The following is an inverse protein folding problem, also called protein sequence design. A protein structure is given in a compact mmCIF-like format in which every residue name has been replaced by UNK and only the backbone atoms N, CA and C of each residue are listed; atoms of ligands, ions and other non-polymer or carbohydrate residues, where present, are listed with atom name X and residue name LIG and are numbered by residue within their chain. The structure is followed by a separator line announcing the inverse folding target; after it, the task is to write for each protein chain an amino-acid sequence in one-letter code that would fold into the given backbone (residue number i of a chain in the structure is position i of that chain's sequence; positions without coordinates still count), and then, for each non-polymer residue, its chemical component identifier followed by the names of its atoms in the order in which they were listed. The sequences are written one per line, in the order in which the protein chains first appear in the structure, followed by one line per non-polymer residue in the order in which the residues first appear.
data_IF_207038769939
#
_entry.id   IF_207038769939
#
_cell.length_a   1.000
_cell.length_b   1.000
_cell.length_c   1.000
_cell.angle_alpha   90.00
_cell.angle_beta   90.00
_cell.angle_gamma   90.00
#
_symmetry.space_group_name_H-M   'P 1'
#
loop_
_entity.id
_entity.type
_entity.pdbx_description
1 polymer ?
#
# COMPACT_ATOMS: atom_id res chain seq x y z
N UNK A 1 -11.99 7.61 -13.21
CA UNK A 1 -12.72 6.82 -12.36
C UNK A 1 -12.51 7.21 -10.90
N UNK A 2 -12.25 6.49 -9.94
CA UNK A 2 -11.61 6.24 -8.28
C UNK A 2 -11.08 4.91 -7.91
N UNK A 3 -9.56 4.98 -8.31
CA UNK A 3 -9.18 3.44 -7.67
C UNK A 3 -8.76 3.75 -6.19
N UNK A 4 -8.90 2.30 -5.64
CA UNK A 4 -8.41 1.77 -4.05
C UNK A 4 -7.16 0.83 -4.35
N UNK A 5 -6.11 0.51 -4.47
CA UNK A 5 -5.17 -0.43 -4.54
C UNK A 5 -4.46 -1.10 -2.83
N UNK A 6 -4.75 -2.25 -2.65
CA UNK A 6 -4.71 -2.87 -1.42
C UNK A 6 -3.62 -4.15 -1.00
N UNK A 7 -2.23 -3.97 -2.47
CA UNK A 7 -1.32 -4.47 -2.40
C UNK A 7 -0.57 -4.07 -3.33
N UNK A 8 1.19 -4.09 -2.93
CA UNK A 8 1.55 -3.08 -3.75
C UNK A 8 2.00 -3.48 -5.20
N UNK A 9 1.90 -4.86 -5.25
CA UNK A 9 2.18 -5.32 -6.78
C UNK A 9 0.82 -5.09 -7.73
N UNK A 10 -0.46 -4.54 -7.31
CA UNK A 10 -1.80 -4.02 -7.50
C UNK A 10 -1.31 -2.48 -7.94
N UNK A 11 -0.46 -1.65 -7.03
CA UNK A 11 -0.65 -0.24 -7.48
C UNK A 11 0.75 -0.28 -8.50
N UNK A 12 1.69 -1.12 -8.70
CA UNK A 12 2.13 -1.13 -9.32
C UNK A 12 1.65 -1.32 -10.98
N UNK A 13 0.97 -2.27 -11.21
CA UNK A 13 -0.32 -2.48 -12.40
C UNK A 13 -0.55 -1.20 -12.54
N UNK A 14 -1.34 -0.45 -11.86
CA UNK A 14 -2.14 0.26 -12.16
C UNK A 14 -1.46 2.10 -12.83
N UNK A 15 -0.52 1.91 -12.27
CA UNK A 15 0.87 3.11 -12.64
C UNK A 15 1.35 2.88 -14.14
N UNK A 16 1.23 0.93 -14.56
CA UNK A 16 2.01 0.73 -15.64
C UNK A 16 0.88 0.58 -16.75
N UNK A 17 -0.17 0.84 -16.36
CA UNK A 17 -1.36 0.84 -17.35
C UNK A 17 -1.89 2.55 -17.19
N UNK A 18 -1.17 3.36 -17.13
CA UNK A 18 -1.19 5.20 -17.06
C UNK A 18 -2.43 5.86 -16.50
N UNK A 19 -2.91 4.70 -15.42
CA UNK A 19 -3.93 4.77 -14.44
C UNK A 19 -3.46 5.84 -13.00
N UNK A 20 -2.54 6.20 -12.81
CA UNK A 20 -1.77 7.13 -11.92
C UNK A 20 -2.86 8.02 -11.19
N UNK A 21 -3.57 8.51 -12.09
CA UNK A 21 -4.22 9.99 -11.30
C UNK A 21 -5.42 9.44 -11.29
N UNK A 22 -6.44 8.02 -11.77
CA UNK A 22 -7.21 7.73 -11.33
C UNK A 22 -6.73 7.29 -9.90
N UNK A 23 -5.48 6.78 -8.97
CA UNK A 23 -5.30 6.19 -7.68
C UNK A 23 -5.34 7.28 -6.85
N UNK A 24 -6.42 7.24 -6.23
CA UNK A 24 -6.67 7.69 -4.40
C UNK A 24 -6.24 6.95 -3.52
N UNK A 25 -6.05 5.76 -3.59
CA UNK A 25 -5.48 5.16 -2.10
C UNK A 25 -4.07 3.86 -2.50
N UNK A 26 -3.98 3.88 -1.52
CA UNK A 26 -2.79 2.73 -1.45
C UNK A 26 -2.07 2.31 -0.41
N UNK A 27 -1.56 0.89 -0.23
CA UNK A 27 -1.08 0.87 1.12
C UNK A 27 -0.01 1.05 1.83
N UNK A 28 0.66 1.52 3.05
CA UNK A 28 1.81 1.72 4.07
C UNK A 28 3.21 1.17 2.84
N UNK A 29 2.79 0.05 2.54
CA UNK A 29 3.99 -0.61 1.94
C UNK A 29 4.30 -0.13 0.13
N UNK A 30 3.33 -0.05 -0.45
CA UNK A 30 4.02 1.03 -1.49
C UNK A 30 4.95 1.66 -1.80
N UNK A 31 5.77 1.35 -2.58
CA UNK A 31 7.53 2.54 -2.52
C UNK A 31 7.46 2.36 -3.78
N UNK A 32 6.55 1.93 -5.23
CA UNK A 32 7.06 1.83 -6.61
C UNK A 32 6.05 2.15 -7.39
N UNK A 33 5.73 3.17 -8.18
CA UNK A 33 7.14 4.22 -8.50
C UNK A 33 7.88 4.90 -7.66
N UNK A 34 8.53 6.10 -8.11
CA UNK A 34 9.04 7.10 -6.86
C UNK A 34 8.12 7.81 -6.05
N UNK A 35 7.53 7.48 -4.73
CA UNK A 35 6.77 8.46 -4.03
C UNK A 35 4.84 8.13 -4.60
N UNK A 36 4.80 7.18 -4.48
CA UNK A 36 3.59 6.43 -5.05
C UNK A 36 2.58 6.71 -4.05
N UNK A 37 2.80 7.21 -2.94
CA UNK A 37 1.53 7.32 -2.13
C UNK A 37 1.55 9.17 -1.84
N UNK A 38 2.18 10.10 -2.52
CA UNK A 38 2.17 11.35 -2.39
C UNK A 38 0.66 11.82 -3.03
N UNK A 39 -0.13 12.71 -1.95
CA UNK A 39 -1.21 12.91 -2.38
C UNK A 39 -2.45 11.74 -2.24
N UNK A 40 -1.72 11.16 -1.72
CA UNK A 40 -2.84 9.36 -1.45
C UNK A 40 -3.19 8.68 -0.36
N UNK A 41 -4.10 8.63 -0.08
CA UNK A 41 -4.83 7.60 1.70
C UNK A 41 -3.78 6.56 1.25
N UNK A 42 -3.67 6.69 2.37
CA UNK A 42 -3.21 5.38 2.99
C UNK A 42 -4.21 4.18 3.46
N UNK A 43 -4.07 3.71 2.79
CA UNK A 43 -5.80 2.82 2.92
C UNK A 43 -5.29 1.73 3.94
N UNK A 44 -4.26 1.03 4.25
CA UNK A 44 -4.04 -0.30 4.85
C UNK A 44 -2.79 0.01 5.62
N UNK A 45 -2.43 0.19 6.93
CA UNK A 45 -1.33 1.00 7.84
C UNK A 45 -0.61 -0.70 7.91
N UNK A 46 0.78 0.16 8.49
CA UNK A 46 1.64 -1.41 8.98
C UNK A 46 1.55 -1.61 10.41
N UNK A 47 1.79 -2.55 10.93
CA UNK A 47 2.40 -3.16 11.98
C UNK A 47 3.96 -3.76 12.25
N UNK A 48 4.65 -3.19 13.06
CA UNK A 48 6.00 -3.45 12.78
C UNK A 48 6.12 -4.27 13.85
N UNK A 49 5.87 -5.94 13.50
CA UNK A 49 6.48 -7.13 14.06
C UNK A 49 7.21 -7.90 13.97
N UNK A 50 8.72 -6.65 13.86
CA UNK A 50 9.96 -7.34 14.21
C UNK A 50 10.49 -7.21 15.75
N UNK A 51 10.81 -8.87 15.69
CA UNK A 51 11.25 -9.21 17.34
C UNK A 51 10.24 -10.14 18.02
N UNK A 52 8.92 -10.14 17.36
CA UNK A 52 8.10 -10.77 18.22
C UNK A 52 7.88 -12.26 17.40
N UNK A 53 7.69 -13.18 18.42
CA UNK A 53 7.57 -14.58 18.21
C UNK A 53 6.15 -14.55 17.33
N UNK A 54 5.62 -16.27 17.11
CA UNK A 54 4.24 -16.18 16.35
C UNK A 54 3.13 -15.70 17.77
N UNK A 55 3.34 -16.64 18.91
CA UNK A 55 2.25 -16.17 19.62
C UNK A 55 1.95 -14.68 20.09
N UNK A 56 3.06 -13.89 20.24
CA UNK A 56 3.41 -12.73 19.87
C UNK A 56 2.33 -11.82 19.35
N UNK A 57 2.39 -12.10 17.84
CA UNK A 57 1.67 -11.70 16.98
C UNK A 57 0.20 -11.87 17.08
N UNK A 58 -0.11 -13.04 17.63
CA UNK A 58 -1.53 -13.75 17.46
C UNK A 58 -1.77 -12.78 18.51
N UNK A 59 -1.34 -12.01 19.71
CA UNK A 59 -2.02 -12.05 21.20
C UNK A 59 -2.15 -10.02 20.97
N UNK A 60 -1.82 -9.36 19.50
CA UNK A 60 -2.14 -7.86 19.24
C UNK A 60 -3.11 -7.67 18.95
#
# INVERSE_FOLDING_TARGET
MRIASLIPSATEIVFALDLGDDLVGVTFECDYPPDPREGRAVLVGGLDTHGLDAAAIDAL
#
